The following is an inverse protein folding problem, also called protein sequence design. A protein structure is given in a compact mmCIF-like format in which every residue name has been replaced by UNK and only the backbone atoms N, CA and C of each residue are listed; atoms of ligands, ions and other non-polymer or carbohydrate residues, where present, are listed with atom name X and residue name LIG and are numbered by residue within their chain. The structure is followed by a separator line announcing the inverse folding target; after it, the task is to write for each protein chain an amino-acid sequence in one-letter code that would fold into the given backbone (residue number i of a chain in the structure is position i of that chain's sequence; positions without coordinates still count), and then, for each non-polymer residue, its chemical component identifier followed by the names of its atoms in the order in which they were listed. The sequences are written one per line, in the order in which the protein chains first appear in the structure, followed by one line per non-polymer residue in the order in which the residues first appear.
data_IF_862737821419
#
_entry.id   IF_862737821419
#
_cell.length_a   1.000
_cell.length_b   1.000
_cell.length_c   1.000
_cell.angle_alpha   90.00
_cell.angle_beta   90.00
_cell.angle_gamma   90.00
#
_symmetry.space_group_name_H-M   'P 1'
#
loop_
_entity.id
_entity.type
_entity.pdbx_description
1 polymer ?
#
# COMPACT_ATOMS: atom_id res chain seq x y z
N UNK A 1 -13.34 -0.26 0.48
CA UNK A 1 -12.86 -1.03 -0.74
C UNK A 1 -13.39 -2.33 -0.14
N UNK A 2 -14.22 -2.77 -1.17
CA UNK A 2 -14.74 -4.45 -1.48
C UNK A 2 -14.37 -5.29 -2.27
N UNK A 3 -13.98 -6.69 -1.76
CA UNK A 3 -13.92 -8.07 -2.49
C UNK A 3 -15.24 -8.50 -2.63
N UNK A 4 -15.70 -8.88 -3.79
CA UNK A 4 -16.76 -9.48 -4.09
C UNK A 4 -16.50 -10.68 -5.27
N UNK A 5 -16.70 -11.97 -4.49
CA UNK A 5 -16.44 -13.43 -5.10
C UNK A 5 -15.18 -13.30 -5.64
N UNK A 6 -14.06 -12.80 -5.76
CA UNK A 6 -12.52 -12.51 -6.26
C UNK A 6 -11.76 -13.55 -6.63
N UNK A 7 -11.91 -14.12 -7.93
CA UNK A 7 -10.97 -15.36 -8.43
C UNK A 7 -10.01 -14.56 -9.62
N UNK A 8 -8.80 -15.15 -9.13
CA UNK A 8 -7.98 -14.55 -9.97
C UNK A 8 -6.86 -16.25 -10.97
N UNK A 9 -6.46 -15.95 -11.87
CA UNK A 9 -5.62 -16.68 -12.58
C UNK A 9 -4.59 -16.43 -13.35
N UNK A 10 -3.43 -16.66 -13.35
CA UNK A 10 -2.50 -15.70 -14.89
C UNK A 10 -2.77 -15.82 -16.18
N UNK A 11 -3.51 -17.03 -16.32
CA UNK A 11 -3.51 -17.44 -17.87
C UNK A 11 -4.94 -18.24 -18.02
N UNK A 12 -6.11 -18.01 -19.06
CA UNK A 12 -7.36 -18.28 -19.24
C UNK A 12 -7.09 -19.63 -19.20
N UNK A 13 -8.11 -20.49 -18.22
CA UNK A 13 -7.94 -21.96 -18.08
C UNK A 13 -7.05 -22.13 -17.08
N UNK A 14 -6.34 -21.79 -16.72
CA UNK A 14 -4.99 -22.08 -15.83
C UNK A 14 -5.24 -22.15 -14.77
N UNK A 15 -4.00 -22.66 -13.97
CA UNK A 15 -4.36 -22.37 -12.20
C UNK A 15 -4.80 -21.75 -11.80
N UNK A 16 -5.83 -21.21 -10.88
CA UNK A 16 -6.47 -20.32 -10.06
C UNK A 16 -5.98 -20.17 -8.75
N UNK A 17 -5.00 -19.18 -8.52
CA UNK A 17 -4.30 -18.30 -7.54
C UNK A 17 -5.08 -17.62 -6.28
N UNK A 18 -6.14 -17.64 -6.52
CA UNK A 18 -7.41 -16.97 -5.55
C UNK A 18 -8.69 -17.22 -6.22
N UNK A 19 -9.26 -17.78 -5.04
CA UNK A 19 -10.83 -18.36 -5.40
C UNK A 19 -11.98 -17.93 -4.31
N UNK A 20 -12.66 -17.07 -5.06
CA UNK A 20 -13.61 -16.60 -4.42
C UNK A 20 -13.57 -15.85 -3.08
N UNK A 21 -12.87 -15.01 -3.27
CA UNK A 21 -12.29 -14.06 -1.99
C UNK A 21 -13.02 -12.95 -1.76
N UNK A 22 -14.01 -12.96 -0.89
CA UNK A 22 -15.14 -12.03 0.00
C UNK A 22 -14.70 -11.33 1.28
N UNK A 23 -14.07 -10.37 1.25
CA UNK A 23 -13.99 -8.98 2.48
C UNK A 23 -14.55 -7.67 2.20
N UNK A 24 -14.60 -6.99 3.21
CA UNK A 24 -14.51 -5.54 3.15
C UNK A 24 -13.58 -4.75 4.10
N UNK A 25 -12.66 -4.22 3.27
CA UNK A 25 -11.57 -2.92 3.98
C UNK A 25 -12.55 -1.96 4.27
N UNK A 26 -12.54 -1.90 5.32
CA UNK A 26 -13.44 0.01 5.56
C UNK A 26 -12.19 0.93 6.22
N UNK A 27 -12.38 2.34 5.77
CA UNK A 27 -11.80 3.18 6.37
C UNK A 27 -11.92 3.64 7.49
N UNK A 28 -10.65 4.20 8.03
CA UNK A 28 -10.81 4.50 9.51
C UNK A 28 -10.21 3.40 10.42
N UNK A 29 -9.58 2.29 9.81
CA UNK A 29 -9.16 0.88 10.07
C UNK A 29 -7.47 0.58 9.42
N UNK A 30 -6.69 -0.25 9.95
CA UNK A 30 -5.53 -0.75 9.69
C UNK A 30 -6.20 -2.22 9.57
N UNK A 31 -5.70 -2.94 8.45
CA UNK A 31 -6.26 -4.20 7.52
C UNK A 31 -4.96 -5.16 7.85
N UNK A 32 -4.59 -6.23 8.41
CA UNK A 32 -3.64 -6.95 8.09
C UNK A 32 -3.55 -8.35 7.28
N UNK A 33 -3.47 -8.37 5.93
CA UNK A 33 -3.85 -10.25 5.11
C UNK A 33 -2.48 -10.63 5.54
N UNK A 34 -2.75 -11.71 6.16
CA UNK A 34 -1.71 -12.82 6.11
C UNK A 34 -2.20 -13.80 5.60
N UNK A 35 -1.31 -14.90 5.51
CA UNK A 35 -1.17 -16.17 4.95
C UNK A 35 0.43 -16.64 4.72
N UNK A 36 0.52 -17.79 4.30
CA UNK A 36 1.57 -18.59 3.78
C UNK A 36 1.95 -18.38 2.74
N UNK A 37 3.41 -18.41 2.52
CA UNK A 37 4.05 -18.19 0.93
C UNK A 37 3.19 -18.72 0.09
N UNK A 38 3.26 -18.19 -0.93
CA UNK A 38 2.45 -18.35 -1.91
C UNK A 38 0.96 -18.52 -2.10
N UNK A 39 0.24 -18.34 -0.56
CA UNK A 39 -1.12 -17.78 -0.98
C UNK A 39 -1.79 -17.08 -2.04
N UNK A 40 -1.18 -16.04 -2.44
CA UNK A 40 -1.61 -15.11 -3.15
C UNK A 40 -1.94 -13.71 -2.80
N UNK A 41 -0.64 -13.52 -1.84
CA UNK A 41 -1.58 -12.19 -1.10
C UNK A 41 -0.83 -10.86 -1.82
N UNK A 42 0.63 -11.22 -2.60
CA UNK A 42 1.05 -10.14 -3.85
C UNK A 42 -0.18 -9.44 -5.14
N UNK A 43 -0.75 -11.29 -5.29
CA UNK A 43 -1.63 -11.09 -6.35
C UNK A 43 -2.41 -10.29 -6.11
N UNK A 44 -3.16 -10.85 -4.52
CA UNK A 44 -4.86 -10.04 -4.11
C UNK A 44 -4.08 -8.14 -4.13
N UNK A 45 -3.24 -7.66 -3.67
CA UNK A 45 -2.94 -6.54 -3.95
C UNK A 45 -2.63 -5.81 -5.32
N UNK A 46 -2.29 -7.04 -6.19
CA UNK A 46 -2.58 -6.25 -7.96
C UNK A 46 -3.87 -6.07 -8.11
N UNK A 47 -4.61 -7.15 -7.36
CA UNK A 47 -6.10 -6.51 -7.69
C UNK A 47 -6.80 -5.45 -6.96
N UNK A 48 -6.81 -5.80 -5.90
CA UNK A 48 -6.86 -4.21 -4.76
C UNK A 48 -6.28 -3.02 -5.34
N UNK A 49 -4.89 -2.83 -5.89
CA UNK A 49 -4.10 -2.01 -6.21
C UNK A 49 -4.61 -1.42 -8.00
N UNK A 50 -4.76 -1.96 -8.67
CA UNK A 50 -5.97 -2.28 -10.22
C UNK A 50 -4.71 -2.16 -11.06
N UNK A 51 -3.98 -2.83 -10.66
CA UNK A 51 -3.21 -3.11 -11.63
C UNK A 51 -3.22 -4.44 -12.31
N UNK A 52 -4.04 -5.24 -11.75
CA UNK A 52 -4.43 -6.71 -12.28
C UNK A 52 -6.44 -6.36 -12.43
N UNK A 53 -7.10 -7.24 -13.24
CA UNK A 53 -8.32 -7.85 -13.08
C UNK A 53 -8.59 -9.48 -12.33
N UNK A 54 -9.99 -9.14 -11.31
CA UNK A 54 -10.04 -10.20 -11.51
C UNK A 54 -10.29 -11.32 -12.87
N UNK A 55 -10.56 -12.32 -12.13
CA UNK A 55 -11.14 -13.43 -13.59
C UNK A 55 -12.43 -13.67 -13.31
N UNK A 56 -12.91 -13.59 -11.92
CA UNK A 56 -14.05 -13.81 -11.85
C UNK A 56 -14.79 -12.77 -10.75
N UNK A 57 -15.53 -12.51 -10.14
CA UNK A 57 -16.22 -12.13 -9.60
C UNK A 57 -15.85 -10.16 -9.44
N UNK A 58 -15.39 -9.32 -8.42
CA UNK A 58 -15.63 -7.73 -8.81
C UNK A 58 -14.63 -7.37 -7.18
N UNK A 59 -13.82 -6.01 -7.76
CA UNK A 59 -12.65 -5.57 -6.82
C UNK A 59 -13.85 -3.70 -6.61
N UNK A 60 -14.73 -3.39 -5.81
CA UNK A 60 -15.37 -2.18 -5.38
C UNK A 60 -14.84 -1.07 -4.67
N UNK A 61 -15.08 -0.33 -5.20
CA UNK A 61 -14.44 1.16 -4.65
C UNK A 61 -15.51 1.94 -4.22
N UNK A 62 -16.15 2.15 -3.22
CA UNK A 62 -17.40 3.22 -2.87
C UNK A 62 -18.44 2.66 -3.72
N UNK A 63 -18.61 1.02 -3.59
CA UNK A 63 -19.85 0.49 -4.29
C UNK A 63 -20.13 0.75 -5.71
N UNK A 64 -18.76 1.16 -6.77
CA UNK A 64 -18.34 1.13 -8.11
C UNK A 64 -17.00 0.08 -8.11
N UNK A 65 -17.54 -0.62 -9.05
CA UNK A 65 -16.34 -1.76 -9.57
C UNK A 65 -15.37 -1.01 -10.42
N UNK A 66 -14.15 -1.40 -10.29
CA UNK A 66 -12.85 -0.98 -9.94
C UNK A 66 -12.12 -1.18 -12.04
N UNK A 67 -13.47 -1.65 -12.57
CA UNK A 67 -12.92 -2.29 -13.69
C UNK A 67 -14.18 -1.12 -14.67
N UNK A 68 -14.95 -0.55 -13.91
CA UNK A 68 -15.80 0.14 -14.84
C UNK A 68 -14.76 2.00 -14.70
N UNK A 69 -13.85 1.75 -14.13
CA UNK A 69 -13.21 3.34 -13.40
C UNK A 69 -11.74 3.01 -14.34
N UNK A 70 -11.89 4.67 -14.15
CA UNK A 70 -9.95 5.03 -14.94
C UNK A 70 -9.16 4.38 -13.54
N UNK A 71 -8.38 3.45 -14.21
CA UNK A 71 -7.60 2.62 -13.42
C UNK A 71 -6.15 3.85 -13.19
N UNK A 72 -5.67 4.29 -14.06
CA UNK A 72 -4.83 5.35 -14.02
C UNK A 72 -5.26 6.41 -13.03
N UNK A 73 -6.39 6.95 -13.75
CA UNK A 73 -7.21 8.08 -12.43
C UNK A 73 -6.86 7.07 -10.85
N UNK A 74 -7.67 6.16 -10.76
CA UNK A 74 -7.73 5.62 -9.73
C UNK A 74 -6.19 5.33 -8.88
N UNK A 75 -4.86 4.94 -9.37
CA UNK A 75 -3.60 4.50 -8.96
C UNK A 75 -3.15 5.87 -8.65
N UNK A 76 -3.81 7.11 -9.72
CA UNK A 76 -2.84 8.68 -9.26
C UNK A 76 -3.48 9.45 -8.25
N UNK A 77 -4.83 8.94 -7.72
CA UNK A 77 -5.38 9.77 -7.20
C UNK A 77 -5.80 8.96 -5.85
N UNK A 78 -6.64 7.91 -5.77
CA UNK A 78 -7.17 7.63 -4.66
C UNK A 78 -6.47 6.25 -4.15
N UNK A 79 -5.69 5.83 -4.33
CA UNK A 79 -4.44 4.67 -3.86
C UNK A 79 -2.97 4.49 -4.14
N UNK A 80 -2.56 4.63 -2.37
CA UNK A 80 -1.04 5.19 -2.24
C UNK A 80 -0.42 3.46 -2.26
N UNK A 81 0.31 3.06 -3.12
CA UNK A 81 1.23 1.87 -2.79
C UNK A 81 2.54 1.48 -2.12
N UNK A 82 2.64 1.02 -1.36
CA UNK A 82 4.21 1.25 -0.89
C UNK A 82 4.49 -0.20 -0.68
N UNK A 83 5.54 -0.50 -1.32
CA UNK A 83 6.50 -1.55 -1.67
C UNK A 83 7.38 -2.23 -0.60
N UNK A 84 7.91 -3.38 -0.12
CA UNK A 84 8.93 -3.95 0.36
C UNK A 84 10.36 -4.13 -0.04
N UNK A 85 10.40 -3.23 -1.24
CA UNK A 85 12.11 -2.73 -1.86
C UNK A 85 11.91 -1.16 -2.05
N UNK A 86 10.84 -0.72 -1.25
CA UNK A 86 11.16 0.97 -1.30
C UNK A 86 10.61 1.68 -2.41
N UNK A 87 10.98 1.26 -3.84
CA UNK A 87 11.06 1.57 -5.00
C UNK A 87 11.38 2.79 -4.98
N UNK A 88 12.37 3.45 -4.40
CA UNK A 88 12.80 4.78 -4.66
C UNK A 88 13.94 5.03 -5.67
N UNK A 89 13.94 6.44 -6.05
CA UNK A 89 15.01 6.63 -7.44
C UNK A 89 16.28 6.75 -6.45
N UNK A 90 17.21 5.85 -6.77
CA UNK A 90 18.38 5.91 -5.88
C UNK A 90 19.72 7.44 -6.16
N UNK A 91 19.13 7.81 -7.79
CA UNK A 91 19.86 9.18 -8.21
C UNK A 91 19.38 10.76 -7.82
N UNK A 92 17.70 10.46 -7.59
CA UNK A 92 17.27 11.51 -6.89
C UNK A 92 17.40 12.16 -5.30
N UNK A 93 17.68 12.62 -4.84
CA UNK A 93 16.66 13.06 -3.29
C UNK A 93 15.68 12.99 -2.73
N UNK A 94 15.03 12.84 -1.45
CA UNK A 94 14.08 12.79 -1.10
C UNK A 94 12.95 13.46 -1.56
N UNK A 95 13.27 14.65 -1.96
CA UNK A 95 12.28 15.98 -1.84
C UNK A 95 12.08 15.64 -3.84
N UNK A 96 13.03 15.09 -4.23
CA UNK A 96 12.48 14.54 -5.86
C UNK A 96 11.85 13.50 -5.76
N UNK A 97 12.12 12.54 -5.34
CA UNK A 97 11.48 11.33 -5.17
C UNK A 97 9.78 11.71 -4.75
N UNK A 98 9.42 12.19 -3.64
CA UNK A 98 7.99 12.75 -3.60
C UNK A 98 7.76 13.67 -4.86
N UNK A 99 7.98 14.37 -5.16
CA UNK A 99 7.96 15.66 -6.55
C UNK A 99 7.01 15.11 -7.28
N UNK A 100 7.98 13.79 -7.64
CA UNK A 100 7.86 12.94 -9.10
C UNK A 100 6.79 12.15 -8.86
N UNK A 101 6.12 11.84 -7.75
CA UNK A 101 4.46 11.25 -7.62
C UNK A 101 3.63 12.30 -7.51
N UNK A 102 3.59 13.31 -7.18
CA UNK A 102 3.10 14.56 -6.98
C UNK A 102 2.28 15.03 -8.46
N UNK A 103 3.79 15.16 -9.21
CA UNK A 103 3.89 15.27 -11.08
C UNK A 103 2.84 14.13 -12.01
N UNK A 104 3.05 13.14 -11.61
CA UNK A 104 2.65 11.81 -12.16
C UNK A 104 1.21 11.93 -11.83
N UNK A 105 0.63 12.74 -10.24
CA UNK A 105 -0.79 12.78 -10.18
C UNK A 105 -1.41 13.56 -11.64
N UNK A 106 -0.59 14.06 -11.58
CA UNK A 106 -1.52 15.47 -12.33
C UNK A 106 -2.58 16.38 -11.51
N UNK A 107 -2.43 15.84 -10.21
CA UNK A 107 -3.08 17.11 -9.18
C UNK A 107 -2.57 18.43 -9.41
N UNK A 108 -3.64 19.00 -9.19
CA UNK A 108 -3.19 20.88 -8.69
C UNK A 108 -3.06 20.95 -7.03
N UNK A 109 -2.16 21.62 -6.83
CA UNK A 109 -1.93 21.74 -5.25
C UNK A 109 -2.06 23.29 -4.79
N UNK A 110 -2.45 23.30 -3.75
CA UNK A 110 -2.75 24.81 -3.16
C UNK A 110 -1.70 25.31 -2.91
N UNK A 111 -0.36 24.59 -2.25
CA UNK A 111 0.83 25.05 -1.55
C UNK A 111 2.15 24.79 -2.72
N UNK A 112 2.91 25.44 -2.46
CA UNK A 112 4.28 24.99 -2.59
C UNK A 112 4.54 23.53 -2.41
N UNK A 113 4.90 22.81 -3.83
CA UNK A 113 5.20 21.09 -3.41
C UNK A 113 5.92 21.09 -2.54
N UNK A 114 7.54 21.77 -2.80
CA UNK A 114 7.85 21.83 -1.55
C UNK A 114 7.97 22.26 0.04
N UNK A 115 6.85 22.76 0.32
CA UNK A 115 6.43 22.82 1.76
C UNK A 115 5.58 21.83 1.92
N UNK A 116 4.62 20.75 0.63
CA UNK A 116 4.11 19.98 1.11
C UNK A 116 5.02 18.76 1.73
N UNK A 117 6.04 18.38 0.75
CA UNK A 117 7.28 17.43 1.48
C UNK A 117 7.67 17.81 2.61
N UNK A 118 8.22 19.24 3.03
CA UNK A 118 8.45 19.54 4.32
C UNK A 118 6.92 19.04 5.31
N UNK A 119 6.20 19.16 5.06
CA UNK A 119 5.04 18.60 5.83
C UNK A 119 4.48 17.00 5.71
N UNK A 120 5.09 16.23 4.71
CA UNK A 120 5.23 15.01 4.83
C UNK A 120 6.43 14.57 5.14
N UNK A 121 7.84 14.91 5.41
CA UNK A 121 8.49 14.92 6.10
C UNK A 121 8.57 14.43 7.67
N UNK A 122 8.15 15.45 8.13
CA UNK A 122 7.25 15.10 9.41
C UNK A 122 6.10 14.44 9.65
N UNK A 123 5.11 14.30 9.04
CA UNK A 123 4.57 13.22 9.30
C UNK A 123 5.07 12.06 9.63
N UNK A 124 6.08 11.51 8.44
CA UNK A 124 6.73 10.33 8.81
C UNK A 124 7.62 10.46 10.12
N UNK A 125 8.03 11.28 10.35
CA UNK A 125 8.98 11.45 11.40
C UNK A 125 10.76 11.29 10.94
N UNK A 126 10.59 12.47 9.70
CA UNK A 126 11.54 12.42 9.37
C UNK A 126 11.95 14.43 9.44
N UNK A 127 13.38 14.71 9.94
CA UNK A 127 13.25 16.40 9.60
C UNK A 127 13.45 16.45 8.56
N UNK A 128 13.00 17.55 8.00
CA UNK A 128 12.29 18.95 7.06
C UNK A 128 14.03 18.82 6.22
N UNK A 129 15.33 18.56 6.69
CA UNK A 129 16.50 18.60 6.31
C UNK A 129 17.23 17.47 5.24
N UNK A 130 16.16 16.13 5.51
CA UNK A 130 16.24 15.43 4.93
C UNK A 130 15.86 15.20 3.03
N UNK A 131 14.57 16.71 2.87
CA UNK A 131 14.53 17.24 1.91
C UNK A 131 15.68 17.04 0.71
N UNK A 132 16.72 17.08 0.81
CA UNK A 132 17.83 17.38 0.24
C UNK A 132 18.83 16.04 -0.27
N UNK A 133 18.67 15.17 1.18
CA UNK A 133 19.14 14.59 0.82
C UNK A 133 19.18 13.19 -0.03
N UNK A 134 20.45 12.03 -0.21
CA UNK A 134 20.02 11.33 -1.42
C UNK A 134 20.13 10.12 -0.72
N UNK A 135 18.99 9.40 -1.67
CA UNK A 135 18.01 7.59 -0.59
C UNK A 135 19.00 6.75 -0.54
N UNK A 136 20.50 7.36 -1.20
CA UNK A 136 21.51 6.33 -0.92
C UNK A 136 22.40 6.59 0.75
N UNK A 137 22.41 7.59 1.17
CA UNK A 137 22.62 7.83 2.20
C UNK A 137 21.45 7.62 3.78
N UNK A 138 20.57 6.72 4.01
CA UNK A 138 19.70 7.06 4.61
C UNK A 138 19.51 5.04 4.69
N UNK A 139 19.00 5.45 5.89
CA UNK A 139 19.41 4.21 6.38
C UNK A 139 18.03 3.12 5.96
N UNK A 140 17.77 1.95 5.72
CA UNK A 140 16.41 1.25 5.76
C UNK A 140 14.95 1.81 6.18
N UNK A 141 14.80 1.83 7.46
CA UNK A 141 13.54 3.14 8.07
C UNK A 141 13.59 4.24 7.52
N UNK A 142 14.88 5.11 7.29
CA UNK A 142 14.64 5.89 6.79
C UNK A 142 14.09 5.77 5.31
N UNK A 143 14.55 4.81 4.86
CA UNK A 143 13.94 5.03 3.04
C UNK A 143 12.75 4.99 3.42
N UNK A 144 12.08 3.72 4.09
CA UNK A 144 10.92 2.97 4.39
C UNK A 144 9.82 4.75 4.48
N UNK A 145 10.60 5.29 5.47
CA UNK A 145 9.36 6.50 5.86
C UNK A 145 9.49 7.44 4.31
N UNK A 146 10.23 7.51 3.64
CA UNK A 146 10.36 8.56 2.27
C UNK A 146 9.20 7.69 1.39
N UNK A 147 9.66 6.01 1.24
CA UNK A 147 8.35 5.24 0.50
C UNK A 147 6.59 6.16 0.76
N UNK A 148 6.94 5.92 2.23
CA UNK A 148 5.24 5.91 2.90
C UNK A 148 5.21 7.58 2.35
N UNK A 149 5.90 8.48 2.74
CA UNK A 149 5.97 9.88 2.42
C UNK A 149 5.03 10.20 0.96
N UNK A 150 6.06 9.28 0.17
CA UNK A 150 5.71 10.16 -1.36
C UNK A 150 4.82 8.86 -1.98
N UNK A 151 3.87 7.83 -0.94
CA UNK A 151 3.03 7.18 -1.60
C UNK A 151 1.46 8.07 -1.05
N UNK A 152 1.58 8.84 0.38
CA UNK A 152 0.89 9.76 0.97
C UNK A 152 0.55 11.30 -0.51
N UNK A 153 2.05 11.74 -0.84
CA UNK A 153 2.25 13.14 -1.60
C UNK A 153 0.95 13.12 -2.44
N UNK A 154 -0.16 12.43 -2.91
CA UNK A 154 -1.36 13.03 -3.77
C UNK A 154 -2.60 12.82 -2.50
N UNK A 155 -2.38 12.28 -1.30
CA UNK A 155 -3.79 12.46 -0.82
C UNK A 155 -4.44 11.27 -0.61
N UNK A 156 -4.48 9.74 -1.11
CA UNK A 156 -4.80 9.07 -1.31
C UNK A 156 -6.00 8.66 -0.30
N UNK A 157 -7.15 7.95 -0.18
CA UNK A 157 -7.80 7.74 0.51
C UNK A 157 -7.30 6.45 1.02
N UNK A 158 -6.93 5.73 -0.07
CA UNK A 158 -6.49 4.13 0.43
C UNK A 158 -4.72 3.83 0.39
N UNK A 159 -4.49 3.16 1.55
CA UNK A 159 -3.12 2.80 1.41
C UNK A 159 -2.85 1.19 1.34
N UNK A 160 -1.81 0.42 0.59
CA UNK A 160 -1.44 -0.67 0.37
C UNK A 160 -0.09 -0.61 0.27
N UNK A 161 0.30 -1.33 1.33
CA UNK A 161 1.60 -1.45 1.56
C UNK A 161 1.92 -3.22 1.65
N UNK A 162 2.97 -3.60 1.19
CA UNK A 162 3.56 -5.14 0.83
C UNK A 162 4.79 -5.41 1.65
N UNK A 163 4.77 -5.95 2.81
CA UNK A 163 6.03 -6.25 3.45
C UNK A 163 6.32 -5.38 4.17
N UNK A 164 5.60 -3.39 4.60
CA UNK A 164 6.20 -2.44 4.77
C UNK A 164 7.42 -2.37 5.93
N UNK A 165 7.49 -3.78 7.04
CA UNK A 165 8.15 -3.93 8.08
C UNK A 165 9.41 -4.87 7.83
N UNK A 166 9.11 -5.62 7.24
CA UNK A 166 9.73 -7.08 6.62
C UNK A 166 11.55 -6.97 6.83
N UNK A 167 12.02 -5.98 6.87
CA UNK A 167 13.51 -5.59 6.63
C UNK A 167 13.68 -5.25 7.67
N UNK A 168 12.96 -4.86 9.05
CA UNK A 168 13.24 -3.36 9.67
C UNK A 168 12.97 -4.26 11.66
N UNK A 169 14.08 -3.54 12.53
CA UNK A 169 14.35 -3.84 13.53
C UNK A 169 13.16 -2.97 14.53
N UNK A 170 12.94 -4.00 15.93
CA UNK A 170 11.29 -3.99 15.97
C UNK A 170 11.18 -2.03 16.49
N UNK A 171 12.10 -1.84 17.02
CA UNK A 171 11.69 -0.01 17.11
C UNK A 171 11.46 0.08 16.20
N UNK A 172 12.16 0.52 15.19
CA UNK A 172 11.85 0.97 14.16
C UNK A 172 10.35 0.26 13.41
N UNK A 173 9.97 -0.69 13.54
CA UNK A 173 8.40 -1.17 13.21
C UNK A 173 7.38 -0.80 13.60
N UNK A 174 7.69 -0.30 15.14
CA UNK A 174 6.84 -0.30 15.88
C UNK A 174 6.45 1.65 15.31
N UNK A 175 7.27 2.15 14.83
CA UNK A 175 7.06 3.23 14.43
C UNK A 175 6.24 3.41 13.27
N UNK A 176 7.02 2.85 12.26
CA UNK A 176 5.80 2.39 11.03
C UNK A 176 4.80 2.20 11.32
N UNK A 177 4.37 1.33 12.19
CA UNK A 177 3.21 0.99 12.29
C UNK A 177 1.99 1.75 13.19
N UNK A 178 3.36 2.87 13.77
CA UNK A 178 2.73 4.00 14.46
C UNK A 178 1.65 4.78 13.43
N UNK A 179 3.10 5.59 12.37
CA UNK A 179 2.17 6.04 11.06
C UNK A 179 1.01 5.23 10.71
N UNK A 180 1.14 4.12 10.83
CA UNK A 180 0.07 3.55 9.85
C UNK A 180 -1.18 3.63 10.17
N UNK A 181 -1.14 3.18 11.92
CA UNK A 181 -2.41 3.50 12.49
C UNK A 181 -2.74 5.12 13.01
N UNK A 182 -1.94 6.17 12.66
CA UNK A 182 -2.41 7.47 12.62
C UNK A 182 -3.18 7.58 11.39
N UNK A 183 -2.26 7.26 10.36
CA UNK A 183 -3.29 7.51 8.64
C UNK A 183 -4.84 7.05 8.77
N UNK A 184 -5.16 5.54 9.56
CA UNK A 184 -6.10 4.93 9.50
C UNK A 184 -6.63 5.96 10.45
N UNK A 185 -6.87 5.52 11.51
CA UNK A 185 -7.65 6.46 12.87
C UNK A 185 -7.69 8.02 13.13
N UNK A 186 -6.26 8.79 12.53
CA UNK A 186 -6.77 10.28 12.86
C UNK A 186 -6.95 11.04 11.24
N UNK A 187 -6.70 10.05 10.18
CA UNK A 187 -7.00 10.91 8.76
C UNK A 187 -8.07 10.33 8.46
N UNK A 188 -8.67 8.98 9.03
CA UNK A 188 -9.80 8.09 8.52
C UNK A 188 -9.48 7.39 7.00
N UNK A 189 -8.67 7.06 7.10
CA UNK A 189 -7.90 6.39 5.60
C UNK A 189 -8.12 4.52 5.46
N UNK A 190 -8.64 4.53 4.59
CA UNK A 190 -8.14 2.76 4.69
C UNK A 190 -6.68 2.40 4.38
N UNK A 191 -6.08 1.52 5.33
CA UNK A 191 -4.91 1.11 5.22
C UNK A 191 -4.65 -0.48 4.81
N UNK A 192 -4.30 -1.25 4.39
CA UNK A 192 -4.29 -2.05 4.04
C UNK A 192 -2.54 -2.94 3.89
N UNK A 193 -2.34 -3.59 4.83
CA UNK A 193 -0.61 -4.32 4.94
C UNK A 193 -0.85 -5.81 4.75
N UNK A 194 -0.06 -6.45 3.80
CA UNK A 194 0.23 -7.78 3.68
C UNK A 194 1.61 -7.89 4.74
N UNK A 195 1.04 -9.13 5.40
CA UNK A 195 2.41 -9.16 6.26
C UNK A 195 2.74 -10.83 6.55
N UNK A 196 3.91 -11.00 7.05
CA UNK A 196 4.13 -12.12 7.35
C UNK A 196 4.58 -12.13 9.05
N UNK A 197 4.46 -10.95 9.54
CA UNK A 197 4.83 -10.40 11.08
C UNK A 197 3.69 -10.60 11.80
N UNK A 198 3.52 -12.02 12.81
CA UNK A 198 2.75 -11.49 13.52
C UNK A 198 2.10 -10.51 14.51
N UNK A 199 3.67 -9.72 14.93
CA UNK A 199 3.15 -8.38 15.29
C UNK A 199 2.66 -7.33 14.90
N UNK A 200 2.84 -7.25 13.77
CA UNK A 200 1.96 -6.50 12.72
C UNK A 200 0.67 -6.64 12.69
N UNK A 201 0.40 -8.08 12.58
CA UNK A 201 -1.03 -8.69 12.41
C UNK A 201 -1.70 -8.28 13.46
N UNK A 202 -1.31 -8.59 14.75
CA UNK A 202 -1.82 -7.96 16.36
C UNK A 202 -1.97 -6.56 16.65
N UNK A 203 -1.39 -5.85 15.96
CA UNK A 203 -1.49 -4.39 16.18
C UNK A 203 -2.36 -3.75 15.33
N UNK A 204 -2.93 -4.61 14.45
CA UNK A 204 -3.83 -3.94 13.38
C UNK A 204 -5.11 -4.79 13.51
N UNK A 205 -6.20 -3.26 12.94
CA UNK A 205 -7.59 -3.45 13.79
C UNK A 205 -8.23 -5.05 13.06
N UNK A 206 -8.28 -5.45 11.99
CA UNK A 206 -8.62 -6.31 11.27
C UNK A 206 -7.55 -7.11 10.82
N UNK A 207 -7.69 -8.77 11.00
CA UNK A 207 -7.33 -9.26 10.40
C UNK A 207 -7.49 -10.36 9.61
N UNK A 208 -7.07 -10.43 8.10
CA UNK A 208 -7.96 -11.05 6.90
C UNK A 208 -6.99 -12.28 6.88
N UNK A 209 -6.97 -13.38 6.87
CA UNK A 209 -6.33 -14.68 6.80
C UNK A 209 -6.29 -15.32 5.36
N UNK A 210 -5.74 -14.70 4.38
CA UNK A 210 -5.82 -15.67 3.41
C UNK A 210 -5.24 -17.41 3.12
N UNK A 211 -5.97 -17.79 2.67
CA UNK A 211 -6.11 -19.26 3.17
C UNK A 211 -5.48 -19.95 1.50
N UNK A 212 -4.42 -20.88 1.32
CA UNK A 212 -3.98 -21.29 0.39
C UNK A 212 -4.96 -22.12 -0.17
N UNK A 213 -5.22 -21.94 -1.85
CA UNK A 213 -6.07 -23.39 -2.45
C UNK A 213 -5.45 -24.35 -2.33
N UNK A 214 -6.11 -25.37 -1.35
CA UNK A 214 -5.73 -26.63 -1.15
C UNK A 214 -5.88 -27.62 -2.37
N UNK A 215 -4.13 -27.95 -2.79
CA UNK A 215 -4.07 -28.75 -4.38
C UNK A 215 -4.74 -30.12 -3.99
N UNK A 216 -6.08 -30.55 -4.63
CA UNK A 216 -6.45 -31.86 -5.07
C UNK A 216 -5.16 -32.95 -4.81
N UNK A 217 -4.63 -33.23 -4.14
CA UNK A 217 -3.72 -34.78 -4.42
C UNK A 217 -4.49 -35.47 -5.73
N UNK A 218 -3.94 -35.86 -6.80
CA UNK A 218 -4.28 -36.75 -8.05
C UNK A 218 -3.67 -37.42 -7.76
#
# INVERSE_FOLDING_TARGET
LQLDNVSYAYTKGGKRVLKNISHDFQAGKVHAITGPSGAGKTTLLSLISGLANPTEGMVLVDGTDLSERDRYRFRSHDIGVIFQSFNLLPNLTVAENIILSMDASGKSFDKPKKAIVEELLKQVHLPKEYANERILHLSGGEQQRVAIARALSYGPSIIVADEPTGNLDPATQDDIMGIFRMLAHDEHRCVIIVTHSPEVAKTSDEVFELAPIKRRKR
#
